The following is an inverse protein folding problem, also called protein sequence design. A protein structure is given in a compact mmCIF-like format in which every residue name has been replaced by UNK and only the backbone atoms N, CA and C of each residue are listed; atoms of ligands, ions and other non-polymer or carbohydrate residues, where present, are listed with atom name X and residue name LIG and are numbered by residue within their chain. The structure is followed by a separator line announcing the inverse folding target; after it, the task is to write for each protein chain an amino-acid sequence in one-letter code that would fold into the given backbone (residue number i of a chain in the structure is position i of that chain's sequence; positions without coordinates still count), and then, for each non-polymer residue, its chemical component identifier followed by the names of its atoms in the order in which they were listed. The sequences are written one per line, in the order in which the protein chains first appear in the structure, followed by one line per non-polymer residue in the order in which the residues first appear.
data_IF_817154557290
#
_entry.id   IF_817154557290
#
_cell.length_a   1.000
_cell.length_b   1.000
_cell.length_c   1.000
_cell.angle_alpha   90.00
_cell.angle_beta   90.00
_cell.angle_gamma   90.00
#
_symmetry.space_group_name_H-M   'P 1'
#
loop_
_entity.id
_entity.type
_entity.pdbx_description
1 polymer ?
#
# COMPACT_ATOMS: atom_id res chain seq x y z
N UNK A 1 20.03 -22.80 8.03
CA UNK A 1 20.12 -21.90 7.59
C UNK A 1 19.16 -20.94 8.14
N UNK A 2 19.82 -20.20 8.96
CA UNK A 2 19.02 -19.17 9.45
C UNK A 2 18.11 -18.67 8.37
N UNK A 3 16.82 -18.25 8.69
CA UNK A 3 15.60 -17.72 7.59
C UNK A 3 15.06 -16.33 8.07
N UNK A 4 16.51 -15.56 8.00
CA UNK A 4 16.10 -13.99 8.37
C UNK A 4 15.08 -13.67 7.41
N UNK A 5 13.76 -13.04 7.99
CA UNK A 5 13.05 -12.51 7.24
C UNK A 5 13.32 -10.86 6.87
N UNK A 6 13.72 -10.34 5.91
CA UNK A 6 13.92 -8.75 6.44
C UNK A 6 12.33 -8.14 6.78
N UNK A 7 12.34 -6.97 7.17
CA UNK A 7 11.24 -6.54 7.85
C UNK A 7 10.05 -5.59 6.58
N UNK A 8 8.84 -6.20 6.80
CA UNK A 8 8.77 -5.30 5.92
C UNK A 8 7.55 -4.31 6.39
N UNK A 9 7.48 -3.19 6.13
CA UNK A 9 6.56 -2.10 7.11
C UNK A 9 5.38 -1.81 5.87
N UNK A 10 4.36 -1.96 6.09
CA UNK A 10 3.05 -1.90 6.00
C UNK A 10 2.58 -0.39 6.49
N UNK A 11 2.05 0.41 5.24
CA UNK A 11 1.65 2.14 5.98
C UNK A 11 0.41 2.07 5.29
N UNK A 12 -0.70 2.70 6.15
CA UNK A 12 -1.84 2.26 6.23
C UNK A 12 -2.13 4.43 6.45
N UNK A 13 -2.44 4.71 5.15
CA UNK A 13 -2.95 6.57 5.38
C UNK A 13 -4.19 6.20 5.86
N UNK A 14 -5.00 7.24 6.69
CA UNK A 14 -6.36 6.91 6.49
C UNK A 14 -6.55 8.50 6.57
N UNK A 15 -7.93 8.42 5.82
CA UNK A 15 -8.57 10.27 5.92
C UNK A 15 -10.06 10.12 6.09
N UNK A 16 -10.92 10.31 7.35
CA UNK A 16 -12.65 10.42 7.26
C UNK A 16 -13.28 8.88 6.62
N UNK A 17 -12.86 8.00 7.40
CA UNK A 17 -12.74 6.38 6.90
C UNK A 17 -12.85 5.35 8.17
N UNK A 18 -12.84 5.73 9.68
CA UNK A 18 -12.86 4.97 10.39
C UNK A 18 -13.38 3.06 10.53
N UNK A 19 -14.50 3.40 9.66
CA UNK A 19 -15.03 1.83 9.87
C UNK A 19 -14.09 1.00 9.03
N UNK A 20 -13.78 1.41 8.01
CA UNK A 20 -12.62 0.08 6.84
C UNK A 20 -11.43 0.36 7.49
N UNK A 21 -11.20 1.35 8.02
CA UNK A 21 -9.53 1.12 8.92
C UNK A 21 -9.12 -0.71 9.54
N UNK A 22 -10.15 -0.63 10.07
CA UNK A 22 -10.31 -1.73 11.05
C UNK A 22 -10.07 -3.16 10.28
N UNK A 23 -10.46 -3.17 9.30
CA UNK A 23 -10.26 -4.51 8.26
C UNK A 23 -9.05 -4.46 7.32
N UNK A 24 -8.47 -3.23 7.35
CA UNK A 24 -7.46 -3.25 6.75
C UNK A 24 -6.33 -3.63 7.25
N UNK A 25 -6.00 -2.81 8.32
CA UNK A 25 -5.29 -3.17 9.83
C UNK A 25 -5.46 -4.73 10.13
N UNK A 26 -6.70 -5.59 10.60
CA UNK A 26 -7.00 -6.75 10.54
C UNK A 26 -6.21 -7.80 9.43
N UNK A 27 -6.14 -7.02 8.30
CA UNK A 27 -5.92 -7.98 6.75
C UNK A 27 -3.96 -7.65 7.28
N UNK A 28 -3.52 -6.56 7.27
CA UNK A 28 -2.48 -6.39 7.80
C UNK A 28 -1.72 -7.12 8.48
N UNK A 29 -2.70 -7.62 9.64
CA UNK A 29 -1.91 -8.85 10.99
C UNK A 29 -2.02 -9.98 10.24
N UNK A 30 -2.91 -10.18 9.52
CA UNK A 30 -3.32 -11.95 8.69
C UNK A 30 -1.93 -12.35 8.34
N UNK A 31 -1.41 -11.42 7.74
CA UNK A 31 0.05 -11.97 7.02
C UNK A 31 0.72 -13.18 7.08
N UNK A 32 0.94 -13.85 6.69
CA UNK A 32 2.13 -15.57 6.67
C UNK A 32 3.42 -15.22 6.61
N UNK A 33 3.87 -13.53 6.40
CA UNK A 33 5.14 -13.44 6.41
C UNK A 33 5.36 -12.75 8.03
N UNK A 34 6.68 -13.42 8.30
CA UNK A 34 6.56 -13.34 9.60
C UNK A 34 6.80 -11.69 10.81
N UNK A 35 7.93 -10.85 9.55
CA UNK A 35 8.45 -9.65 10.10
C UNK A 35 7.91 -8.46 9.50
N UNK A 36 6.87 -7.95 10.30
CA UNK A 36 6.10 -6.94 10.05
C UNK A 36 6.19 -6.06 10.90
N UNK A 37 5.74 -5.06 10.46
CA UNK A 37 5.77 -3.36 11.29
C UNK A 37 4.05 -2.92 10.46
N UNK A 38 3.29 -2.07 11.46
CA UNK A 38 2.16 -1.76 10.71
C UNK A 38 2.25 -0.20 11.23
N UNK A 39 1.84 0.95 10.07
CA UNK A 39 2.40 2.41 10.34
C UNK A 39 0.88 2.91 10.13
N UNK A 40 0.01 3.23 11.07
CA UNK A 40 -1.66 4.15 10.63
C UNK A 40 -0.74 5.38 10.56
N UNK A 41 -1.12 6.46 9.38
CA UNK A 41 -0.55 8.26 9.11
C UNK A 41 -2.24 8.39 9.48
N UNK A 42 -2.68 9.24 10.32
CA UNK A 42 -3.73 9.64 10.39
C UNK A 42 -4.01 11.10 9.81
N UNK A 43 -4.42 11.57 8.91
CA UNK A 43 -4.37 12.45 7.85
C UNK A 43 -5.99 13.70 8.34
N UNK A 44 -6.35 13.27 9.63
CA UNK A 44 -7.68 13.84 9.86
C UNK A 44 -7.54 15.19 10.18
N UNK A 45 -6.54 15.75 10.73
CA UNK A 45 -6.30 16.35 11.53
C UNK A 45 -6.72 16.18 12.96
N UNK A 46 -5.60 17.11 13.91
CA UNK A 46 -6.04 17.07 15.17
C UNK A 46 -7.44 17.14 15.84
N UNK A 47 -7.77 18.27 15.69
CA UNK A 47 -9.31 18.74 15.79
C UNK A 47 -9.99 18.71 15.30
N UNK A 48 -10.11 17.29 14.25
CA UNK A 48 -11.08 17.20 13.64
C UNK A 48 -12.02 15.62 14.57
N UNK A 49 -13.44 15.87 13.68
CA UNK A 49 -14.30 14.28 14.66
C UNK A 49 -13.65 12.80 14.10
N UNK A 50 -13.32 12.80 13.21
CA UNK A 50 -12.66 11.85 12.62
C UNK A 50 -11.27 11.36 13.19
N UNK A 51 -10.28 12.13 13.28
CA UNK A 51 -9.11 12.08 14.50
C UNK A 51 -9.54 11.25 15.99
N UNK A 52 -10.89 11.98 16.42
CA UNK A 52 -11.03 11.34 17.49
C UNK A 52 -11.80 10.26 17.57
N UNK A 53 -12.81 10.08 16.48
CA UNK A 53 -13.15 8.56 16.12
C UNK A 53 -11.95 7.40 15.78
N UNK A 54 -10.94 7.81 14.99
CA UNK A 54 -10.13 7.22 14.79
C UNK A 54 -9.54 6.49 15.43
N UNK A 55 -8.40 7.46 16.55
CA UNK A 55 -8.29 7.39 17.77
C UNK A 55 -8.72 6.36 18.77
N UNK A 56 -10.07 6.34 18.66
CA UNK A 56 -11.06 5.68 19.88
C UNK A 56 -11.10 4.22 19.17
N UNK A 57 -11.25 4.34 18.48
CA UNK A 57 -11.23 2.33 17.65
C UNK A 57 -9.90 1.95 17.69
N UNK A 58 -9.34 3.01 17.55
CA UNK A 58 -7.38 1.99 17.54
C UNK A 58 -6.67 2.05 18.78
N UNK A 59 -7.42 2.81 20.11
CA UNK A 59 -7.03 2.79 21.76
C UNK A 59 -5.72 1.51 21.93
N UNK A 60 -6.83 0.16 21.61
CA UNK A 60 -5.80 -1.21 22.20
C UNK A 60 -4.64 -1.30 21.19
N UNK A 61 -5.28 -0.94 20.05
CA UNK A 61 -3.73 -1.55 19.27
C UNK A 61 -2.64 -0.50 19.62
N UNK A 62 -2.80 0.64 19.79
CA UNK A 62 -1.77 1.66 20.04
C UNK A 62 -1.37 1.44 21.50
N UNK A 63 -2.11 1.23 22.56
CA UNK A 63 -1.57 0.73 24.11
C UNK A 63 -1.06 -0.66 24.10
N UNK A 64 -1.19 -1.63 23.03
CA UNK A 64 -0.85 -2.95 23.23
C UNK A 64 0.88 -2.79 21.93
N UNK A 65 0.78 -1.42 21.46
CA UNK A 65 2.35 -1.84 20.41
C UNK A 65 1.77 -2.12 19.21
N UNK A 66 0.98 -2.99 19.21
CA UNK A 66 0.82 -3.33 17.28
C UNK A 66 1.00 -2.76 16.46
N UNK A 67 0.55 -1.34 16.51
CA UNK A 67 0.52 -0.30 15.58
C UNK A 67 1.55 0.69 16.06
N UNK A 68 2.06 1.12 14.81
CA UNK A 68 2.70 2.51 15.26
C UNK A 68 1.60 3.57 15.06
N UNK A 69 1.32 4.16 15.26
CA UNK A 69 0.52 5.40 14.98
C UNK A 69 0.59 7.11 14.83
N UNK A 70 1.05 7.55 13.52
CA UNK A 70 1.11 9.21 13.36
C UNK A 70 0.19 9.63 12.90
N UNK A 71 0.10 11.38 13.39
CA UNK A 71 -1.17 11.99 13.32
C UNK A 71 -0.56 13.22 12.77
N UNK A 72 -1.11 13.87 11.87
CA UNK A 72 -1.14 14.80 10.67
C UNK A 72 -1.36 15.97 12.26
N UNK A 73 -1.32 17.52 12.34
CA UNK A 73 -2.13 18.58 12.41
C UNK A 73 -2.80 18.78 12.04
N UNK A 74 -3.42 18.57 10.44
CA UNK A 74 -4.13 18.97 9.52
C UNK A 74 -3.84 17.99 8.28
N UNK A 75 -4.91 17.83 7.60
CA UNK A 75 -5.23 17.16 6.01
C UNK A 75 -4.08 17.57 5.28
N UNK A 76 -3.40 16.73 4.92
CA UNK A 76 -1.81 17.14 4.09
C UNK A 76 -1.89 16.51 2.80
N UNK A 77 -3.10 15.37 2.56
CA UNK A 77 -3.07 14.56 1.00
C UNK A 77 -3.17 13.39 1.61
N UNK A 78 -2.98 12.40 0.67
CA UNK A 78 -2.38 10.54 0.53
C UNK A 78 -1.18 10.67 0.11
N UNK A 79 -0.24 11.61 -0.50
CA UNK A 79 0.92 11.23 -0.93
C UNK A 79 1.80 11.59 0.87
N UNK A 80 1.37 12.71 1.11
CA UNK A 80 1.88 13.50 2.32
C UNK A 80 1.78 12.69 3.47
N UNK A 81 0.54 11.71 3.66
CA UNK A 81 0.39 10.53 4.65
C UNK A 81 1.18 9.16 4.32
N UNK A 82 1.36 8.88 3.09
CA UNK A 82 2.33 7.96 2.27
C UNK A 82 3.67 8.44 2.91
N UNK A 83 4.59 9.43 2.27
CA UNK A 83 5.83 9.89 2.78
C UNK A 83 6.11 9.82 4.42
N UNK A 84 4.95 10.64 4.73
CA UNK A 84 5.21 10.10 6.36
C UNK A 84 5.10 8.83 6.87
N UNK A 85 4.66 7.70 6.46
CA UNK A 85 5.06 6.90 7.01
C UNK A 85 6.34 5.92 6.67
N UNK A 86 6.55 6.01 5.44
CA UNK A 86 7.63 5.99 4.36
C UNK A 86 9.09 6.23 5.65
N UNK A 87 8.82 7.59 6.28
CA UNK A 87 9.82 8.44 6.95
C UNK A 87 10.00 7.47 8.65
N UNK A 88 8.97 7.18 8.81
CA UNK A 88 9.09 6.47 10.80
C UNK A 88 8.99 5.22 10.24
N UNK A 89 8.76 4.72 9.02
CA UNK A 89 9.13 2.72 8.54
C UNK A 89 10.38 2.35 8.95
N UNK A 90 10.90 1.22 9.36
CA UNK A 90 11.84 0.83 9.26
C UNK A 90 12.50 -0.41 8.27
N UNK A 91 11.13 -0.87 8.06
CA UNK A 91 11.92 -2.31 7.32
C UNK A 91 12.27 -2.14 5.78
N UNK A 92 13.09 -3.33 5.02
CA UNK A 92 13.53 -3.20 3.72
C UNK A 92 12.92 -3.19 2.66
N UNK A 93 11.40 -3.51 2.86
CA UNK A 93 10.64 -3.53 2.07
C UNK A 93 9.37 -3.10 2.31
N UNK A 94 9.07 -1.74 1.80
CA UNK A 94 7.79 -1.14 1.82
C UNK A 94 6.24 -1.31 1.25
N UNK A 95 5.17 -1.71 1.98
CA UNK A 95 3.99 -1.61 1.19
C UNK A 95 2.78 -0.64 1.47
N UNK A 96 2.20 -0.01 0.72
CA UNK A 96 1.02 0.81 0.75
C UNK A 96 -0.24 0.10 0.97
N UNK A 97 -1.21 0.61 2.04
CA UNK A 97 -2.58 -0.27 2.13
C UNK A 97 -3.30 1.02 2.31
N UNK A 98 -4.43 0.90 1.20
CA UNK A 98 -5.31 1.78 1.58
C UNK A 98 -6.22 1.31 2.27
N UNK A 99 -7.01 2.52 3.30
CA UNK A 99 -7.76 1.79 4.56
C UNK A 99 -8.90 1.28 4.30
N UNK A 100 -9.48 1.24 2.43
CA UNK A 100 -10.67 0.94 2.59
C UNK A 100 -10.23 -0.24 1.45
N UNK A 101 -9.37 -0.89 1.41
CA UNK A 101 -8.61 -2.45 0.70
C UNK A 101 -8.31 -3.35 1.95
N UNK A 102 -7.82 -4.66 1.43
CA UNK A 102 -7.75 -5.86 2.20
C UNK A 102 -6.50 -6.89 1.90
N UNK A 103 -5.68 -7.17 2.36
CA UNK A 103 -4.80 -7.90 1.72
C UNK A 103 -5.14 -9.60 1.88
N UNK A 104 -4.87 -10.46 1.18
CA UNK A 104 -5.38 -12.27 1.43
C UNK A 104 -3.71 -12.30 2.32
N UNK A 105 -4.03 -13.32 3.53
CA UNK A 105 -2.74 -13.91 3.85
C UNK A 105 -1.79 -14.31 3.20
N UNK A 106 -1.71 -14.70 2.31
CA UNK A 106 -0.13 -15.03 1.15
C UNK A 106 0.49 -13.76 0.50
N UNK A 107 -0.16 -12.86 0.93
CA UNK A 107 0.29 -11.37 -0.41
C UNK A 107 1.72 -11.24 -0.38
N UNK A 108 2.21 -10.57 1.08
CA UNK A 108 3.52 -10.24 1.41
C UNK A 108 4.43 -11.69 0.98
N UNK A 109 4.08 -12.37 1.41
CA UNK A 109 4.75 -13.35 1.60
C UNK A 109 5.05 -14.06 0.13
N UNK A 110 4.02 -14.20 -0.91
CA UNK A 110 4.40 -13.96 -2.24
C UNK A 110 4.79 -13.70 -3.02
N UNK A 111 5.14 -11.90 -2.97
CA UNK A 111 5.62 -11.04 -3.44
C UNK A 111 6.89 -11.23 -3.04
N UNK A 112 7.55 -11.13 -1.62
CA UNK A 112 8.60 -11.00 -1.01
C UNK A 112 9.45 -12.31 -1.81
N UNK A 113 8.81 -13.50 -2.34
CA UNK A 113 9.63 -14.76 -2.39
C UNK A 113 9.50 -14.37 -3.75
N UNK A 114 9.15 -13.53 -4.84
CA UNK A 114 9.13 -13.01 -6.00
C UNK A 114 10.01 -12.07 -6.31
N UNK A 115 9.74 -11.39 -5.46
CA UNK A 115 10.85 -10.27 -5.83
C UNK A 115 12.31 -11.02 -5.50
N UNK A 116 12.46 -12.10 -5.13
CA UNK A 116 13.75 -12.57 -4.67
C UNK A 116 14.46 -12.87 -5.72
N UNK A 117 13.65 -13.45 -7.04
CA UNK A 117 14.06 -14.07 -8.16
C UNK A 117 15.20 -13.01 -8.70
N UNK A 118 14.93 -12.13 -8.53
CA UNK A 118 14.93 -10.70 -9.14
C UNK A 118 16.00 -10.19 -8.67
N UNK A 119 16.90 -9.14 -9.93
CA UNK A 119 18.17 -8.33 -9.01
C UNK A 119 17.67 -6.82 -8.38
N UNK A 120 18.36 -6.31 -8.30
CA UNK A 120 18.12 -4.56 -7.88
C UNK A 120 17.70 -3.95 -9.07
N UNK A 121 17.52 -4.36 -10.16
CA UNK A 121 16.97 -3.35 -11.34
C UNK A 121 15.27 -3.71 -11.14
N UNK A 122 15.02 -4.68 -10.31
CA UNK A 122 13.62 -5.17 -10.09
C UNK A 122 13.53 -4.37 -8.52
N UNK A 123 12.75 -2.92 -8.36
CA UNK A 123 12.84 -2.15 -7.29
C UNK A 123 11.31 -3.07 -6.80
N UNK A 124 10.34 -3.78 -7.18
CA UNK A 124 9.00 -3.88 -6.72
C UNK A 124 8.22 -5.17 -7.18
N UNK A 125 7.33 -5.62 -6.67
CA UNK A 125 6.86 -6.75 -6.96
C UNK A 125 5.12 -6.43 -7.03
N UNK A 126 4.27 -6.35 -7.60
CA UNK A 126 2.54 -6.15 -7.85
C UNK A 126 1.96 -7.72 -7.80
N UNK A 127 0.63 -7.71 -7.38
CA UNK A 127 -0.20 -8.35 -7.61
C UNK A 127 -1.31 -8.48 -8.16
N UNK A 128 -2.29 -9.18 -8.65
CA UNK A 128 -3.45 -9.01 -8.90
C UNK A 128 -4.55 -8.67 -7.73
N UNK A 129 -5.69 -8.56 -8.27
CA UNK A 129 -6.92 -8.11 -7.44
C UNK A 129 -8.13 -8.28 -7.59
N UNK A 130 -9.01 -8.88 -6.68
CA UNK A 130 -10.21 -8.88 -6.43
C UNK A 130 -10.76 -7.36 -6.29
N UNK A 131 -11.20 -6.98 -7.46
CA UNK A 131 -12.47 -5.39 -6.92
C UNK A 131 -13.78 -5.69 -7.15
N UNK A 132 -14.09 -5.42 -6.03
CA UNK A 132 -15.79 -5.21 -5.15
C UNK A 132 -15.94 -3.71 -5.66
N UNK A 133 -17.18 -3.68 -7.23
CA UNK A 133 -17.49 -2.60 -7.39
C UNK A 133 -19.37 -2.75 -7.03
N UNK A 134 -20.13 -1.40 -7.18
CA UNK A 134 -21.31 -1.30 -7.01
C UNK A 134 -22.27 -2.50 -7.29
N UNK A 135 -22.30 -2.92 -8.00
CA UNK A 135 -22.53 -4.09 -9.05
C UNK A 135 -21.85 -4.83 -9.26
N UNK A 136 -20.75 -4.92 -9.36
CA UNK A 136 -20.20 -5.88 -10.63
C UNK A 136 -18.73 -6.82 -9.49
N UNK A 137 -18.21 -7.77 -9.41
CA UNK A 137 -17.04 -8.50 -8.96
C UNK A 137 -16.63 -8.85 -9.88
N UNK A 138 -15.41 -8.04 -9.98
CA UNK A 138 -14.11 -9.01 -11.74
C UNK A 138 -13.19 -8.96 -10.55
N UNK A 139 -11.73 -9.82 -11.17
CA UNK A 139 -10.61 -10.29 -11.06
C UNK A 139 -9.68 -9.59 -12.48
N UNK A 140 -8.58 -8.48 -11.68
CA UNK A 140 -7.44 -8.57 -12.91
C UNK A 140 -6.54 -10.17 -12.95
N UNK A 141 -6.24 -10.13 -14.16
CA UNK A 141 -5.06 -11.08 -14.30
C UNK A 141 -3.76 -10.91 -15.17
N UNK A 142 -3.16 -9.52 -14.38
CA UNK A 142 -1.97 -9.01 -15.31
C UNK A 142 -0.91 -9.99 -14.93
N UNK A 143 -0.18 -9.84 -16.11
CA UNK A 143 1.11 -10.79 -16.20
C UNK A 143 2.36 -9.82 -16.72
N UNK A 144 2.53 -8.96 -16.95
CA UNK A 144 2.95 -8.29 -17.36
C UNK A 144 4.54 -8.14 -16.68
N UNK A 145 5.33 -7.67 -16.86
CA UNK A 145 6.37 -7.75 -16.06
C UNK A 145 8.12 -6.88 -16.73
N UNK A 146 8.85 -6.27 -16.01
CA UNK A 146 9.83 -5.32 -16.22
C UNK A 146 9.34 -4.03 -16.49
N UNK A 147 9.59 -3.22 -17.62
CA UNK A 147 9.02 -1.50 -17.33
C UNK A 147 8.12 -1.62 -18.36
N UNK A 148 6.99 -1.77 -17.65
CA UNK A 148 5.33 -1.98 -17.81
C UNK A 148 4.73 -0.17 -17.99
N UNK A 149 5.62 0.77 -18.22
CA UNK A 149 4.98 1.84 -17.75
C UNK A 149 4.36 2.23 -19.11
N UNK A 150 4.34 1.96 -20.20
CA UNK A 150 3.68 2.26 -21.79
C UNK A 150 1.95 1.60 -21.15
N UNK A 151 2.08 0.21 -20.88
CA UNK A 151 1.09 -0.67 -20.84
C UNK A 151 0.15 -0.19 -19.43
N UNK A 152 0.46 0.59 -18.15
CA UNK A 152 -0.32 1.66 -17.47
C UNK A 152 -0.80 2.74 -17.28
N UNK A 153 -0.23 3.39 -18.95
CA UNK A 153 -0.40 4.85 -19.26
C UNK A 153 -1.58 4.33 -20.30
N UNK A 154 -1.50 3.52 -20.74
CA UNK A 154 -2.33 3.34 -22.01
C UNK A 154 -3.99 2.46 -21.50
N UNK A 155 -3.62 2.09 -20.00
CA UNK A 155 -4.63 1.42 -19.46
C UNK A 155 -5.28 0.26 -19.55
N UNK A 156 -4.11 -0.78 -20.13
CA UNK A 156 -3.45 -2.10 -19.95
C UNK A 156 -3.43 -2.94 -19.24
N UNK A 157 -2.65 -2.18 -17.94
CA UNK A 157 -2.70 -2.91 -16.82
C UNK A 157 -2.76 -1.50 -15.60
N UNK A 158 -3.46 -2.12 -14.86
CA UNK A 158 -4.32 -0.84 -13.71
C UNK A 158 -4.05 -1.40 -12.49
N UNK A 159 -3.06 -1.24 -11.74
CA UNK A 159 -2.88 -1.75 -9.90
C UNK A 159 -2.60 -0.68 -9.50
N UNK A 160 -3.31 -0.48 -8.16
CA UNK A 160 -2.95 0.51 -7.59
C UNK A 160 -1.77 -0.06 -6.51
N UNK A 161 -1.05 1.10 -5.47
CA UNK A 161 -0.23 1.31 -4.53
C UNK A 161 -0.12 -0.18 -3.48
N UNK A 162 -1.42 -0.03 -3.02
CA UNK A 162 -1.81 -1.07 -2.08
C UNK A 162 -1.23 -2.81 -2.86
N UNK A 163 -1.43 -2.56 -4.26
CA UNK A 163 -0.92 -4.07 -5.09
C UNK A 163 0.22 -4.33 -4.85
N UNK A 164 1.20 -3.29 -4.32
CA UNK A 164 3.13 -3.27 -4.54
C UNK A 164 3.73 -3.43 -3.55
N UNK A 165 4.25 -4.41 -3.49
CA UNK A 165 5.56 -4.61 -2.28
C UNK A 165 7.06 -3.74 -3.38
N UNK A 166 7.36 -2.52 -2.25
CA UNK A 166 8.38 -2.06 -3.28
C UNK A 166 9.98 -2.15 -2.38
N UNK A 167 10.77 -2.62 -3.12
CA UNK A 167 12.14 -2.11 -2.13
C UNK A 167 12.53 -0.81 -1.38
N UNK A 168 12.48 -0.56 -0.28
CA UNK A 168 12.32 0.65 0.09
C UNK A 168 13.69 1.60 -0.37
N UNK A 169 15.06 0.96 -0.91
CA UNK A 169 15.86 1.60 -1.89
C UNK A 169 15.15 2.23 -3.22
N UNK A 170 14.14 1.59 -3.46
CA UNK A 170 13.48 1.95 -4.95
C UNK A 170 12.88 3.15 -4.18
N UNK A 171 11.88 3.08 -3.88
CA UNK A 171 11.34 4.54 -2.88
C UNK A 171 12.22 6.02 -2.83
N UNK A 172 13.14 5.90 -2.14
CA UNK A 172 14.08 6.62 -1.63
C UNK A 172 14.90 6.80 -3.31
N UNK A 173 15.46 6.59 -3.88
CA UNK A 173 15.57 6.63 -4.92
C UNK A 173 14.96 7.51 -5.78
N UNK A 174 13.54 7.72 -5.75
CA UNK A 174 12.32 8.33 -6.33
C UNK A 174 12.03 9.66 -5.62
N UNK A 175 12.60 9.38 -4.43
CA UNK A 175 12.29 10.16 -3.11
C UNK A 175 10.29 10.80 -2.68
N UNK A 176 10.15 8.95 -2.53
CA UNK A 176 8.60 8.60 -2.62
C UNK A 176 7.55 9.55 -3.40
N UNK A 177 6.70 10.03 -2.82
CA UNK A 177 5.26 10.27 -3.91
C UNK A 177 5.54 11.88 -3.25
N UNK A 178 5.19 12.91 -4.88
CA UNK A 178 5.42 13.99 -5.20
C UNK A 178 3.79 14.70 -4.45
N UNK A 179 4.10 15.37 -3.08
CA UNK A 179 3.18 15.92 -2.11
C UNK A 179 2.33 16.84 -2.35
N UNK A 180 2.65 17.00 -4.24
CA UNK A 180 2.05 18.13 -4.90
C UNK A 180 0.83 18.06 -5.54
N UNK A 181 0.48 16.54 -6.11
CA UNK A 181 -0.40 15.33 -6.06
C UNK A 181 -1.46 15.25 -5.56
N UNK A 182 -2.92 15.62 -5.55
CA UNK A 182 -4.00 15.34 -4.77
C UNK A 182 -4.23 14.20 -5.13
N UNK A 183 -4.58 13.82 -6.30
CA UNK A 183 -5.18 13.15 -7.23
C UNK A 183 -3.79 12.42 -8.02
N UNK A 184 -4.52 11.15 -9.08
CA UNK A 184 -3.11 10.25 -10.41
C UNK A 184 -1.91 9.82 -9.13
N UNK A 185 -2.16 10.16 -7.64
CA UNK A 185 -0.80 10.00 -6.93
C UNK A 185 0.30 8.63 -7.65
N UNK A 186 -0.04 7.58 -7.49
CA UNK A 186 0.02 6.36 -8.23
C UNK A 186 0.90 6.33 -9.77
N UNK A 187 -0.09 7.17 -10.59
CA UNK A 187 0.30 7.34 -11.68
C UNK A 187 2.13 8.44 -12.06
N UNK A 188 1.54 9.47 -11.00
CA UNK A 188 2.82 10.00 -10.88
C UNK A 188 4.06 9.43 -9.72
N UNK A 189 4.02 8.67 -9.12
CA UNK A 189 4.22 7.85 -8.58
C UNK A 189 5.71 7.11 -9.68
N UNK A 190 4.39 5.75 -10.51
CA UNK A 190 5.24 4.86 -11.89
C UNK A 190 5.87 5.77 -12.26
N UNK A 191 5.39 6.59 -12.98
CA UNK A 191 6.01 7.66 -13.90
C UNK A 191 7.66 7.61 -13.59
N UNK A 192 7.81 8.16 -12.09
CA UNK A 192 9.21 8.13 -11.38
C UNK A 192 9.95 7.09 -11.40
N UNK A 193 9.32 6.44 -11.41
CA UNK A 193 9.44 4.70 -10.71
C UNK A 193 10.18 4.13 -11.79
N UNK A 194 9.21 3.82 -12.80
CA UNK A 194 9.72 3.22 -13.93
C UNK A 194 10.84 3.72 -14.97
N UNK A 195 11.19 4.56 -14.40
CA UNK A 195 13.36 5.45 -15.02
C UNK A 195 13.93 4.87 -14.65
N UNK A 196 13.97 4.09 -13.68
CA UNK A 196 14.87 3.71 -12.94
C UNK A 196 14.71 1.94 -12.45
N UNK A 197 13.89 1.78 -12.35
CA UNK A 197 13.20 0.24 -12.17
C UNK A 197 12.19 -0.72 -12.86
N UNK A 198 12.43 -1.74 -12.86
CA UNK A 198 11.31 -3.02 -13.09
C UNK A 198 10.47 -3.24 -12.23
N UNK A 199 9.71 -3.69 -12.41
CA UNK A 199 8.58 -4.42 -11.71
C UNK A 199 8.43 -6.11 -11.83
N UNK A 200 7.73 -7.07 -11.15
CA UNK A 200 7.55 -8.39 -11.32
C UNK A 200 6.10 -8.35 -10.82
N UNK A 201 5.78 -9.30 -11.09
CA UNK A 201 4.30 -9.69 -11.03
C UNK A 201 4.35 -11.36 -9.73
N UNK A 202 3.47 -11.49 -8.63
CA UNK A 202 3.65 -12.85 -8.05
C UNK A 202 2.80 -13.98 -8.71
N UNK A 203 3.25 -14.20 -9.84
CA UNK A 203 2.71 -15.62 -10.46
C UNK A 203 1.21 -15.29 -10.70
N UNK A 204 0.60 -14.25 -11.41
CA UNK A 204 -0.67 -14.30 -11.79
C UNK A 204 -1.67 -14.44 -10.13
N UNK A 205 -1.03 -14.01 -9.28
CA UNK A 205 -2.15 -14.77 -8.06
C UNK A 205 -2.94 -13.77 -7.53
N UNK A 206 -4.13 -13.43 -7.18
CA UNK A 206 -5.40 -12.56 -6.67
C UNK A 206 -4.80 -12.44 -5.11
N UNK A 207 -3.91 -11.58 -4.86
CA UNK A 207 -3.71 -11.91 -3.37
C UNK A 207 -4.18 -10.55 -2.53
N UNK A 208 -5.20 -10.06 -2.94
CA UNK A 208 -5.75 -8.44 -2.57
C UNK A 208 -7.61 -8.45 -3.07
N UNK A 209 -8.19 -7.78 -1.87
CA UNK A 209 -9.29 -7.50 -2.13
C UNK A 209 -9.44 -6.08 -2.22
N UNK A 210 -9.89 -5.44 -3.19
CA UNK A 210 -10.26 -3.78 -3.35
C UNK A 210 -11.67 -3.30 -3.26
N UNK A 211 -11.82 -2.70 -2.86
CA UNK A 211 -13.54 -2.08 -2.47
C UNK A 211 -13.54 -0.65 -3.30
N UNK A 212 -14.25 -0.72 -4.07
CA UNK A 212 -14.66 0.67 -5.19
C UNK A 212 -15.78 1.31 -4.05
N UNK A 213 -15.60 2.38 -3.39
CA UNK A 213 -17.00 3.30 -2.98
C UNK A 213 -17.76 3.85 -4.14
N UNK A 214 -18.88 3.70 -3.95
CA UNK A 214 -19.75 4.52 -4.87
C UNK A 214 -19.64 5.61 -5.66
N UNK A 215 -18.91 6.85 -4.78
CA UNK A 215 -17.94 8.20 -5.17
C UNK A 215 -17.19 8.23 -6.22
N UNK A 216 -16.49 6.70 -6.35
CA UNK A 216 -15.03 6.80 -7.40
C UNK A 216 -15.47 6.44 -8.71
N UNK A 217 -16.97 6.40 -8.98
CA UNK A 217 -17.45 6.18 -10.44
C UNK A 217 -18.10 7.16 -11.13
N UNK A 218 -18.07 8.46 -10.34
CA UNK A 218 -19.02 9.73 -10.91
C UNK A 218 -18.29 10.88 -10.82
N UNK A 219 -17.14 11.00 -11.35
CA UNK A 219 -16.71 12.33 -11.74
C UNK A 219 -15.58 12.10 -13.16
#
# INVERSE_FOLDING_TARGET
MNNHFPLISIIIPTYQRPDNLLRAISSAQKQTYPNIEIIVVDDNGIDSKWHYETEKILSSLIEHNVIKYVIHEINKNGSAARNTGLRVAKGDYINFLDDDDEFLPEKLKAQYEELQKHDNTYGGCYCNSRIFGFNRKFETNYVASGNIIEDILCGIVDFNTSSVLFRRSALETINGFDESFWRHQDWELYVRFFRHYNICVSGGKILMNKYSTPNETSK
#
